data_IF_499827064040
#
_entry.id   IF_499827064040
#
_cell.length_a   1.000
_cell.length_b   1.000
_cell.length_c   1.000
_cell.angle_alpha   90.00
_cell.angle_beta   90.00
_cell.angle_gamma   90.00
#
_symmetry.space_group_name_H-M   'P 1'
#
loop_
_entity.id
_entity.type
_entity.pdbx_description
1 polymer ?
#
# COMPACT_ATOMS: atom_id res chain seq x y z
N UNK A 1 10.34 37.52 -42.68
CA UNK A 1 11.26 36.65 -42.33
C UNK A 1 11.70 37.05 -40.68
N UNK A 2 12.12 36.33 -39.97
CA UNK A 2 11.09 35.65 -39.22
C UNK A 2 11.90 35.71 -37.67
N UNK A 3 10.53 35.33 -36.72
CA UNK A 3 10.94 34.84 -35.13
C UNK A 3 11.69 36.09 -34.12
N UNK A 4 10.61 36.84 -33.64
CA UNK A 4 10.89 36.89 -32.38
C UNK A 4 10.67 35.49 -31.56
N UNK A 5 11.46 34.93 -30.73
CA UNK A 5 11.44 33.93 -30.53
C UNK A 5 11.10 33.68 -29.01
N UNK A 6 9.57 33.18 -29.22
CA UNK A 6 9.20 32.43 -28.13
C UNK A 6 9.83 30.90 -27.53
N UNK A 7 10.78 31.56 -25.83
CA UNK A 7 11.51 30.73 -25.26
C UNK A 7 10.45 29.30 -24.69
N UNK A 8 10.76 28.55 -26.00
CA UNK A 8 10.04 27.30 -25.90
C UNK A 8 10.54 26.90 -24.02
N UNK A 9 9.58 26.51 -22.92
CA UNK A 9 10.38 26.46 -21.83
C UNK A 9 10.12 25.08 -21.23
N UNK A 10 9.70 23.88 -22.67
CA UNK A 10 9.08 22.68 -22.33
C UNK A 10 10.79 21.56 -22.84
N UNK A 11 11.33 22.11 -24.27
CA UNK A 11 12.31 21.21 -24.30
C UNK A 11 13.43 20.50 -23.94
N UNK A 12 12.55 19.75 -22.53
CA UNK A 12 14.06 19.29 -21.50
C UNK A 12 13.11 18.26 -19.86
N UNK A 13 12.05 18.24 -20.27
CA UNK A 13 11.65 16.96 -19.43
C UNK A 13 11.14 15.69 -19.39
N UNK A 14 11.43 15.06 -20.81
CA UNK A 14 10.56 13.83 -21.30
C UNK A 14 11.50 12.87 -21.64
N UNK A 15 12.86 13.33 -21.22
CA UNK A 15 13.71 12.19 -22.11
C UNK A 15 13.90 10.79 -20.93
N UNK A 16 14.25 10.93 -19.74
CA UNK A 16 14.62 10.14 -19.05
C UNK A 16 13.87 9.60 -17.58
N UNK A 17 12.87 8.97 -17.43
CA UNK A 17 12.06 8.41 -16.28
C UNK A 17 11.37 7.16 -16.11
N UNK A 18 12.65 6.65 -15.97
CA UNK A 18 12.42 4.84 -15.45
C UNK A 18 11.71 4.46 -13.99
N UNK A 19 10.60 4.37 -14.23
CA UNK A 19 9.51 3.93 -13.01
C UNK A 19 9.92 2.42 -13.18
N UNK A 20 10.55 2.22 -11.98
CA UNK A 20 11.00 0.63 -11.70
C UNK A 20 9.96 0.14 -10.42
N UNK A 21 9.09 0.09 -10.95
CA UNK A 21 7.97 -0.86 -9.97
C UNK A 21 8.16 -1.90 -9.08
N UNK A 22 8.40 -2.02 -7.72
CA UNK A 22 8.10 -2.99 -6.99
C UNK A 22 7.76 -2.56 -5.71
N UNK A 23 6.63 -1.49 -5.90
CA UNK A 23 5.98 -0.82 -4.49
C UNK A 23 5.02 -2.20 -3.81
N UNK A 24 5.88 -2.70 -3.20
CA UNK A 24 4.98 -3.97 -2.08
C UNK A 24 4.74 -2.78 -0.63
N UNK A 25 4.08 -2.42 -0.78
CA UNK A 25 3.14 -1.48 0.27
C UNK A 25 3.22 -2.87 1.85
N UNK A 26 3.94 -2.56 2.64
CA UNK A 26 4.87 -2.94 3.99
C UNK A 26 3.84 -2.30 5.26
N UNK A 27 2.31 -1.69 4.56
CA UNK A 27 1.54 -1.10 5.40
C UNK A 27 0.73 -2.41 6.12
N UNK A 28 0.09 -2.32 7.00
CA UNK A 28 -0.74 -3.55 7.55
C UNK A 28 -2.14 -2.54 7.05
N UNK A 29 -3.18 -3.45 6.53
CA UNK A 29 -4.76 -2.64 6.15
C UNK A 29 -5.28 -2.73 7.62
N UNK A 30 -5.11 -3.38 9.01
CA UNK A 30 -5.43 -3.32 9.98
C UNK A 30 -5.05 -2.40 10.94
N UNK A 31 -3.48 -2.24 11.30
CA UNK A 31 -3.28 -1.28 12.23
C UNK A 31 -2.46 -0.23 11.67
N UNK A 32 -2.37 0.19 10.02
CA UNK A 32 -1.90 1.53 9.30
C UNK A 32 -0.51 1.34 9.66
N UNK A 33 -0.09 0.24 10.33
CA UNK A 33 1.51 0.63 10.77
C UNK A 33 2.41 -0.51 9.81
N UNK A 34 3.59 0.16 9.68
CA UNK A 34 4.49 -1.36 8.74
C UNK A 34 4.36 -2.24 9.66
N UNK A 35 4.42 -3.56 8.18
CA UNK A 35 4.32 -4.90 9.05
C UNK A 35 5.83 -5.40 8.93
N UNK A 36 6.30 -5.94 10.53
CA UNK A 36 7.00 -6.99 10.46
C UNK A 36 7.32 -8.08 10.47
N UNK A 37 5.89 -9.04 10.30
CA UNK A 37 5.15 -10.85 10.37
C UNK A 37 4.37 -10.60 9.22
N UNK A 38 4.58 -10.05 7.65
CA UNK A 38 3.34 -10.54 7.33
C UNK A 38 2.50 -11.48 6.93
N UNK A 39 1.61 -11.74 7.01
CA UNK A 39 0.48 -13.05 7.12
C UNK A 39 -0.56 -12.61 6.06
N UNK A 40 -0.67 -13.84 4.99
CA UNK A 40 -1.79 -13.80 3.99
C UNK A 40 -2.76 -14.66 4.34
N UNK A 41 -4.04 -13.94 3.77
CA UNK A 41 -5.21 -14.76 4.24
C UNK A 41 -5.34 -16.13 2.73
N UNK A 42 -5.19 -16.60 3.34
CA UNK A 42 -5.58 -17.91 1.87
C UNK A 42 -7.04 -18.06 1.02
N UNK A 43 -7.95 -17.15 1.52
CA UNK A 43 -8.95 -17.34 1.10
C UNK A 43 -9.06 -15.80 0.14
N UNK A 44 -9.16 -14.50 1.07
CA UNK A 44 -9.24 -13.24 -0.11
C UNK A 44 -7.63 -12.86 -0.51
N UNK A 45 -6.69 -13.18 -0.27
CA UNK A 45 -5.21 -13.29 0.12
C UNK A 45 -4.60 -12.17 0.35
N UNK A 46 -5.44 -11.39 1.09
CA UNK A 46 -4.97 -9.91 1.76
C UNK A 46 -3.56 -10.23 2.67
N UNK A 47 -2.66 -9.52 2.78
CA UNK A 47 -1.90 -9.19 3.71
C UNK A 47 -1.97 -8.43 5.18
N UNK A 48 -1.71 -9.19 6.35
CA UNK A 48 -1.84 -8.47 7.57
C UNK A 48 -0.25 -8.99 8.74
N UNK A 49 -0.42 -7.78 9.28
CA UNK A 49 0.62 -8.04 10.20
C UNK A 49 -0.17 -9.19 11.08
N UNK A 50 1.09 -10.19 11.14
CA UNK A 50 0.58 -11.44 12.14
C UNK A 50 -0.51 -11.05 13.55
N UNK A 51 0.49 -10.23 14.69
CA UNK A 51 -0.43 -9.77 15.88
C UNK A 51 -1.94 -9.25 15.75
N UNK A 52 -1.76 -8.37 14.10
CA UNK A 52 -3.11 -7.44 14.17
C UNK A 52 -4.09 -8.95 13.73
N UNK A 53 -3.98 -9.48 12.92
CA UNK A 53 -4.96 -10.42 12.34
C UNK A 53 -5.18 -11.23 13.80
N UNK A 54 -4.59 -11.73 14.45
CA UNK A 54 -4.50 -13.03 15.82
C UNK A 54 -5.70 -11.51 16.35
N UNK A 55 -4.60 -10.82 17.05
CA UNK A 55 -6.04 -10.30 17.63
C UNK A 55 -7.59 -9.76 17.38
N UNK A 56 -7.57 -9.76 16.32
CA UNK A 56 -8.62 -9.44 15.18
C UNK A 56 -9.54 -10.10 15.86
N UNK A 57 -8.96 -11.73 15.31
CA UNK A 57 -9.96 -13.09 15.16
C UNK A 57 -10.50 -13.63 16.85
N UNK A 58 -9.55 -13.19 17.77
CA UNK A 58 -9.81 -13.83 19.08
C UNK A 58 -10.66 -12.90 19.40
N UNK A 59 -10.72 -11.35 19.36
CA UNK A 59 -11.89 -10.64 20.01
C UNK A 59 -13.24 -10.89 19.34
N UNK A 60 -13.23 -11.25 18.34
CA UNK A 60 -14.37 -11.15 17.67
C UNK A 60 -14.75 -13.09 18.11
N UNK A 61 -13.87 -13.80 18.70
CA UNK A 61 -14.23 -15.48 19.62
C UNK A 61 -15.08 -14.97 20.54
N UNK A 62 -14.16 -13.61 21.53
CA UNK A 62 -14.88 -13.50 22.83
C UNK A 62 -16.24 -12.31 22.79
N UNK A 63 -16.39 -11.68 21.75
CA UNK A 63 -17.89 -11.54 21.69
C UNK A 63 -19.23 -12.21 21.46
N UNK A 64 -18.86 -13.37 19.73
CA UNK A 64 -19.83 -14.25 20.36
C UNK A 64 -20.25 -15.24 21.63
N UNK A 65 -18.90 -15.28 22.60
CA UNK A 65 -19.49 -15.84 23.63
C UNK A 65 -20.26 -14.84 24.61
N UNK A 66 -20.45 -14.19 24.79
CA UNK A 66 -21.01 -12.94 25.72
C UNK A 66 -22.04 -12.53 24.95
N UNK A 67 -22.54 -13.09 23.86
CA UNK A 67 -23.98 -12.76 23.01
C UNK A 67 -25.38 -13.98 23.48
N UNK A 68 -24.40 -15.11 24.24
CA UNK A 68 -25.22 -16.53 23.91
C UNK A 68 -25.55 -16.29 25.89
#
# INVERSE_FOLDING_TARGET
MPADREYDWTEGIDEDMIVTQSQTNFICPITQLEMKKPVKNKVCGHTYEEDAIVRMIESKHKRKKKAW
#
